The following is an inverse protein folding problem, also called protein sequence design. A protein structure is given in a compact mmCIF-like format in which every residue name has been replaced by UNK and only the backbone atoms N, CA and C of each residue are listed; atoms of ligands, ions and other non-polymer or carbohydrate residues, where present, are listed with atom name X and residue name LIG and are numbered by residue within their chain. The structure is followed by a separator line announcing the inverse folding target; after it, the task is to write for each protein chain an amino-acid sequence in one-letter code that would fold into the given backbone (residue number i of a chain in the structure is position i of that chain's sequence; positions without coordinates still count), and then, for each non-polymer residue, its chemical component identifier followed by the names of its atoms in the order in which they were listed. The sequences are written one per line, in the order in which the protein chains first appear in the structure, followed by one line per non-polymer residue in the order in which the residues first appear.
data_IF_093913084356
#
_entry.id   IF_093913084356
#
_cell.length_a   1.000
_cell.length_b   1.000
_cell.length_c   1.000
_cell.angle_alpha   90.00
_cell.angle_beta   90.00
_cell.angle_gamma   90.00
#
_symmetry.space_group_name_H-M   'P 1'
#
loop_
_entity.id
_entity.type
_entity.pdbx_description
1 polymer ?
#
# COMPACT_ATOMS: atom_id res chain seq x y z
N UNK A 1 7.66 12.65 -8.09
CA UNK A 1 7.15 10.98 -8.62
C UNK A 1 7.33 10.38 -7.14
N UNK A 2 6.11 9.73 -6.97
CA UNK A 2 6.49 8.77 -5.70
C UNK A 2 6.94 7.31 -5.86
N UNK A 3 7.85 6.81 -5.41
CA UNK A 3 8.88 5.66 -5.20
C UNK A 3 8.05 4.39 -4.55
N UNK A 4 8.49 3.19 -5.03
CA UNK A 4 7.88 1.67 -3.69
C UNK A 4 8.84 2.05 -2.92
N UNK A 5 10.05 2.58 -2.51
CA UNK A 5 11.48 2.85 -1.50
C UNK A 5 10.92 3.54 -0.36
N UNK A 6 9.96 4.94 -0.75
CA UNK A 6 9.49 5.79 -0.35
C UNK A 6 8.01 4.83 0.59
N UNK A 7 7.05 4.41 -0.73
CA UNK A 7 6.25 4.00 -0.09
C UNK A 7 6.03 2.44 1.11
N UNK A 8 7.70 1.97 0.85
CA UNK A 8 7.76 0.81 1.82
C UNK A 8 8.07 1.28 3.36
N UNK A 9 9.41 2.72 3.37
CA UNK A 9 9.79 2.98 4.35
C UNK A 9 8.56 3.66 5.26
N UNK A 10 7.31 4.60 4.30
CA UNK A 10 6.33 4.57 5.08
C UNK A 10 5.27 3.71 5.22
N UNK A 11 5.35 2.61 5.40
CA UNK A 11 4.27 1.72 5.24
C UNK A 11 4.66 1.13 7.04
N UNK A 12 3.16 0.87 7.54
CA UNK A 12 3.09 -0.22 8.83
C UNK A 12 2.52 -1.20 8.46
N UNK A 13 2.63 -1.98 9.92
CA UNK A 13 1.69 -3.27 9.88
C UNK A 13 0.13 -3.16 9.65
N UNK A 14 -0.44 -3.67 9.09
CA UNK A 14 -1.35 -3.38 8.89
C UNK A 14 -2.65 -3.96 10.13
N UNK A 15 -3.63 -3.27 10.83
CA UNK A 15 -4.35 -4.07 11.63
C UNK A 15 -5.13 -5.11 11.35
N UNK A 16 -5.50 -5.43 10.28
CA UNK A 16 -6.37 -6.61 9.67
C UNK A 16 -5.84 -7.52 8.98
N UNK A 17 -4.47 -7.58 8.96
CA UNK A 17 -4.06 -9.08 8.39
C UNK A 17 -2.53 -9.54 8.30
N UNK A 18 -1.61 -10.46 9.33
CA UNK A 18 -0.46 -10.95 9.51
C UNK A 18 0.32 -10.54 8.53
N UNK A 19 0.67 -10.27 7.56
CA UNK A 19 1.33 -10.23 6.15
C UNK A 19 0.92 -8.68 5.77
N UNK A 20 -0.25 -7.90 6.21
CA UNK A 20 -1.08 -6.78 5.31
C UNK A 20 0.05 -5.57 5.77
N UNK A 21 0.72 -4.68 4.74
CA UNK A 21 1.66 -3.35 5.08
C UNK A 21 0.51 -2.56 4.82
N UNK A 22 0.09 -1.36 5.39
CA UNK A 22 -0.77 -0.07 5.00
C UNK A 22 0.61 1.13 4.56
N UNK A 23 -0.16 1.66 3.74
CA UNK A 23 0.53 2.85 3.66
C UNK A 23 -0.37 4.22 3.08
N UNK A 24 0.02 4.95 4.05
CA UNK A 24 -0.85 6.44 3.51
C UNK A 24 -0.13 7.65 2.75
N UNK A 25 -1.26 7.71 1.81
CA UNK A 25 -0.34 8.91 0.45
C UNK A 25 -1.37 9.37 -0.11
N UNK A 26 -1.54 10.80 -0.49
CA UNK A 26 -2.00 11.73 -0.89
C UNK A 26 -2.84 10.95 -1.75
N UNK A 27 -4.30 11.56 -2.24
CA UNK A 27 -5.53 10.91 -2.94
C UNK A 27 -5.22 10.93 -3.99
N UNK A 28 -4.52 12.26 -4.97
CA UNK A 28 -3.68 12.43 -6.38
C UNK A 28 -3.32 11.49 -6.78
N UNK A 29 -2.10 10.82 -5.49
CA UNK A 29 -1.21 10.35 -5.74
C UNK A 29 -1.68 8.69 -5.46
N UNK A 30 -2.66 8.26 -5.20
CA UNK A 30 -3.23 7.03 -5.04
C UNK A 30 -2.75 6.02 -5.80
N UNK A 31 -3.43 6.33 -7.15
CA UNK A 31 -3.52 5.61 -8.33
C UNK A 31 -1.95 5.24 -9.10
N UNK A 32 -1.18 6.09 -9.04
CA UNK A 32 0.00 5.95 -9.06
C UNK A 32 0.99 4.85 -8.00
N UNK A 33 0.94 5.67 -6.44
CA UNK A 33 1.11 4.41 -5.66
C UNK A 33 0.42 3.11 -5.61
N UNK A 34 -0.59 2.49 -6.17
CA UNK A 34 -0.60 0.90 -6.39
C UNK A 34 -0.71 0.61 -7.80
N UNK A 35 -0.38 1.20 -8.93
CA UNK A 35 0.50 0.86 -9.92
C UNK A 35 2.13 1.08 -9.49
N UNK A 36 2.34 1.50 -8.71
CA UNK A 36 4.30 0.59 -8.39
C UNK A 36 4.03 -0.33 -7.69
N UNK A 37 3.18 -0.24 -6.60
CA UNK A 37 3.21 -1.95 -5.67
C UNK A 37 2.64 -3.09 -6.81
N UNK A 38 1.97 -2.90 -7.72
CA UNK A 38 1.74 -3.80 -8.71
C UNK A 38 2.99 -4.15 -9.25
N UNK A 39 4.00 -3.16 -9.90
CA UNK A 39 5.05 -3.33 -10.81
C UNK A 39 5.75 -3.73 -10.37
N UNK A 40 5.83 -3.68 -9.12
CA UNK A 40 7.04 -4.34 -7.84
C UNK A 40 6.44 -5.89 -7.15
N UNK A 41 5.90 -6.33 -7.85
CA UNK A 41 5.24 -7.52 -7.36
C UNK A 41 4.35 -7.99 -6.28
N UNK A 42 4.15 -7.01 -5.56
CA UNK A 42 3.02 -7.11 -4.79
C UNK A 42 1.77 -6.88 -4.98
N UNK A 43 0.87 -7.39 -4.10
CA UNK A 43 -0.58 -7.28 -4.44
C UNK A 43 -1.49 -6.58 -3.34
N UNK A 44 -2.08 -5.74 -4.08
CA UNK A 44 -3.02 -4.37 -3.67
C UNK A 44 -3.93 -5.70 -3.34
N UNK A 45 -4.54 -5.03 -1.81
CA UNK A 45 -5.73 -5.85 -1.28
C UNK A 45 -6.65 -4.98 -1.27
N UNK A 46 -6.22 -3.28 -0.79
CA UNK A 46 -7.56 -3.01 -0.55
C UNK A 46 -6.65 -1.17 -0.41
N UNK A 47 -7.80 -0.04 -0.77
CA UNK A 47 -7.82 1.28 -0.32
C UNK A 47 -8.71 1.55 0.26
N UNK A 48 -8.52 2.67 1.54
CA UNK A 48 -9.68 3.51 2.27
C UNK A 48 -9.22 4.34 2.34
N UNK A 49 -10.38 5.68 3.03
CA UNK A 49 -10.11 6.97 3.00
C UNK A 49 -9.02 7.28 4.75
N UNK A 50 -8.36 7.85 4.52
CA UNK A 50 -7.20 8.51 5.86
C UNK A 50 -7.20 9.34 6.80
N UNK A 51 -8.57 10.42 6.02
CA UNK A 51 -8.85 11.64 6.18
C UNK A 51 -8.01 13.15 5.38
N UNK A 52 -8.52 14.11 5.58
CA UNK A 52 -7.81 15.19 4.76
C UNK A 52 -7.50 15.23 3.90
N UNK A 53 -7.83 14.66 2.85
CA UNK A 53 -7.38 14.52 0.80
C UNK A 53 -6.29 13.02 1.02
N UNK A 54 -6.15 12.02 2.10
CA UNK A 54 -5.27 11.14 1.81
C UNK A 54 -6.09 9.86 2.10
N UNK A 55 -5.43 8.52 1.17
CA UNK A 55 -5.77 7.40 0.96
C UNK A 55 -5.21 6.22 1.73
N UNK A 56 -5.42 5.53 2.46
CA UNK A 56 -4.31 4.06 3.40
C UNK A 56 -4.52 3.01 2.12
N UNK A 57 -3.84 2.63 1.42
CA UNK A 57 -3.11 1.58 0.77
C UNK A 57 -2.78 0.32 1.57
N UNK A 58 -3.65 -0.68 1.39
CA UNK A 58 -3.05 -2.10 1.97
C UNK A 58 -2.57 -3.13 0.84
N UNK A 59 -1.31 -3.78 0.93
CA UNK A 59 -0.68 -4.74 -0.12
C UNK A 59 0.17 -5.66 0.62
N UNK A 60 0.25 -6.97 0.35
CA UNK A 60 1.05 -7.88 0.78
C UNK A 60 2.45 -8.40 -0.41
N UNK A 61 3.02 -9.05 0.10
CA UNK A 61 4.03 -9.84 -0.71
C UNK A 61 2.83 -11.02 -1.52
N UNK A 62 3.60 -10.75 -2.59
CA UNK A 62 3.32 -11.95 -3.58
C UNK A 62 3.14 -13.79 -2.74
N UNK A 63 3.98 -13.73 -2.08
CA UNK A 63 4.25 -15.06 -1.60
C UNK A 63 3.62 -15.21 0.16
N UNK A 64 3.11 -13.96 0.34
CA UNK A 64 2.68 -13.87 1.83
C UNK A 64 1.24 -13.97 2.05
N UNK A 65 0.76 -14.55 0.51
CA UNK A 65 -0.89 -14.37 1.25
C UNK A 65 -1.35 -15.66 0.81
N UNK A 66 -0.28 -16.53 0.82
CA UNK A 66 -0.79 -18.57 0.64
C UNK A 66 -0.16 -18.82 2.07
N UNK A 67 -0.36 -18.54 2.84
CA UNK A 67 -0.07 -19.62 4.29
C UNK A 67 -1.47 -19.18 5.36
#
# INVERSE_FOLDING_TARGET
MVTIEELRARSKRATCGAFEREVVVDIRNAAEAIRIIKSKGFMFVGSGPAGRGKKKIWYVARGAALL
#
